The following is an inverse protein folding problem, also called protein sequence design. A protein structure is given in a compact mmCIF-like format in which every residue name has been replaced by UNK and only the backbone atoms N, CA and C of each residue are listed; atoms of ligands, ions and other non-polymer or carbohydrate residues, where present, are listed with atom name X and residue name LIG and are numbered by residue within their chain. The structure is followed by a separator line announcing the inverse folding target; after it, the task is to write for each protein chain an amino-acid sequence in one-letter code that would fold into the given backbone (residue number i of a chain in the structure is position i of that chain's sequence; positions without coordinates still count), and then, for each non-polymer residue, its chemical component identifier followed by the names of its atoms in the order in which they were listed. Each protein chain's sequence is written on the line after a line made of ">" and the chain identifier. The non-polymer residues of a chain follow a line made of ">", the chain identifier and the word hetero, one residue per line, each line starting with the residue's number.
data_IF_488572390860
#
_entry.id   IF_488572390860
#
_cell.length_a   1.000
_cell.length_b   1.000
_cell.length_c   1.000
_cell.angle_alpha   90.00
_cell.angle_beta   90.00
_cell.angle_gamma   90.00
#
_symmetry.space_group_name_H-M   'P 1'
#
loop_
_entity.id
_entity.type
_entity.pdbx_description
1 polymer ?
#
# COMPACT_ATOMS: atom_id res chain seq x y z
N UNK A 1 13.34 -4.13 -9.08
CA UNK A 1 13.53 -5.02 -10.34
C UNK A 1 11.87 -5.29 -10.51
N UNK A 2 11.31 -5.40 -9.49
CA UNK A 2 9.51 -5.78 -9.57
C UNK A 2 9.09 -5.23 -10.71
N UNK A 3 9.23 -3.68 -10.44
CA UNK A 3 8.78 -2.92 -11.46
C UNK A 3 9.76 -3.00 -13.38
N UNK A 4 10.62 -4.12 -13.34
CA UNK A 4 10.85 -4.12 -14.41
C UNK A 4 9.75 -5.91 -15.15
N UNK A 5 9.94 -6.81 -14.35
CA UNK A 5 8.99 -7.63 -14.77
C UNK A 5 7.67 -7.06 -15.04
N UNK A 6 6.91 -6.26 -14.04
CA UNK A 6 5.72 -5.68 -14.37
C UNK A 6 5.87 -4.34 -16.02
N UNK A 7 6.41 -3.68 -16.03
CA UNK A 7 6.82 -2.73 -17.67
C UNK A 7 7.40 -4.14 -18.43
N UNK A 8 7.85 -5.82 -18.43
CA UNK A 8 7.83 -6.33 -19.68
C UNK A 8 6.68 -7.30 -19.86
N UNK A 9 6.25 -6.68 -19.14
CA UNK A 9 4.37 -7.92 -19.37
C UNK A 9 3.90 -7.92 -20.68
N UNK A 10 3.98 -8.56 -21.34
CA UNK A 10 2.91 -9.53 -22.71
C UNK A 10 1.69 -8.82 -22.41
N UNK A 11 1.25 -7.68 -22.37
CA UNK A 11 0.03 -7.26 -22.00
C UNK A 11 -0.84 -5.77 -22.28
N UNK A 12 -1.83 -5.34 -22.53
CA UNK A 12 -2.35 -4.23 -22.92
C UNK A 12 -1.49 -2.93 -21.50
N UNK A 13 -0.99 -1.25 -22.34
CA UNK A 13 -0.81 -0.84 -21.33
C UNK A 13 -2.15 -0.58 -19.66
N UNK A 14 -3.33 -0.87 -20.13
CA UNK A 14 -4.62 -1.11 -19.85
C UNK A 14 -4.98 -1.78 -18.60
N UNK A 15 -3.85 -2.70 -19.10
CA UNK A 15 -4.18 -4.30 -18.35
C UNK A 15 -2.89 -4.72 -17.43
N UNK A 16 -1.48 -3.62 -17.52
CA UNK A 16 -0.46 -3.66 -17.05
C UNK A 16 -0.73 -4.48 -15.25
N UNK A 17 -1.98 -3.76 -14.39
CA UNK A 17 -1.84 -4.13 -13.10
C UNK A 17 -2.77 -5.18 -12.98
N UNK A 18 -3.09 -6.42 -13.70
CA UNK A 18 -3.60 -7.01 -13.78
C UNK A 18 -3.23 -8.36 -14.31
N UNK A 19 -3.49 -9.94 -13.76
CA UNK A 19 -2.83 -11.32 -14.22
C UNK A 19 -3.45 -11.68 -15.00
N UNK A 20 -3.38 -11.71 -16.64
CA UNK A 20 -3.81 -12.03 -17.99
C UNK A 20 -3.23 -12.86 -19.19
N UNK A 21 -4.10 -13.27 -19.92
CA UNK A 21 -3.27 -13.88 -21.09
C UNK A 21 -2.57 -12.96 -21.77
N UNK A 22 -1.14 -13.54 -22.55
CA UNK A 22 -0.34 -12.61 -22.76
C UNK A 22 -0.74 -12.03 -24.24
N UNK A 23 -0.65 -11.22 -24.36
CA UNK A 23 -0.77 -10.40 -25.64
C UNK A 23 0.60 -10.60 -26.36
N UNK A 24 0.42 -11.17 -27.41
CA UNK A 24 1.36 -10.84 -28.76
C UNK A 24 1.61 -10.17 -30.27
N UNK A 25 -0.11 -9.41 -30.22
CA UNK A 25 -0.49 -8.79 -31.27
C UNK A 25 -0.38 -7.37 -30.99
N UNK A 26 0.12 -6.21 -31.86
CA UNK A 26 -0.09 -5.33 -31.70
C UNK A 26 -1.36 -4.27 -31.25
N UNK A 27 -1.74 -3.39 -30.18
CA UNK A 27 -3.03 -3.26 -29.87
C UNK A 27 -3.05 -1.26 -29.83
N UNK A 28 -4.10 -1.12 -30.21
CA UNK A 28 -4.60 0.34 -29.70
C UNK A 28 -4.46 1.19 -28.21
N UNK A 29 -3.72 1.99 -27.49
CA UNK A 29 -2.96 1.77 -26.19
C UNK A 29 -3.96 3.42 -26.06
N UNK A 30 -4.93 3.59 -25.53
CA UNK A 30 -5.69 4.38 -25.14
C UNK A 30 -4.68 5.53 -24.30
N UNK A 31 -3.87 5.03 -23.66
CA UNK A 31 -2.57 6.05 -22.94
C UNK A 31 -1.83 6.59 -23.92
N UNK A 32 -1.61 6.23 -25.34
CA UNK A 32 -0.81 6.73 -25.47
C UNK A 32 -1.74 7.23 -27.01
N UNK A 33 -2.49 7.11 -27.13
CA UNK A 33 -3.23 7.24 -28.21
C UNK A 33 -2.86 6.73 -29.35
N UNK A 34 -2.02 6.08 -29.90
CA UNK A 34 -1.36 5.41 -30.51
C UNK A 34 -1.28 3.69 -30.49
N UNK A 35 -1.32 3.07 -31.57
CA UNK A 35 -0.95 1.69 -31.52
C UNK A 35 0.35 1.56 -31.03
N UNK A 36 0.47 0.31 -29.53
CA UNK A 36 1.76 -0.06 -29.48
C UNK A 36 2.13 -1.54 -29.15
N UNK A 37 2.94 -1.65 -28.87
CA UNK A 37 3.70 -3.29 -29.39
C UNK A 37 3.80 -3.66 -27.43
N UNK A 38 3.59 -5.20 -27.49
CA UNK A 38 3.88 -5.54 -26.55
C UNK A 38 5.58 -6.06 -26.54
N UNK A 39 6.01 -5.90 -25.68
CA UNK A 39 7.11 -6.15 -25.49
C UNK A 39 7.91 -7.64 -25.75
N UNK A 40 8.89 -7.69 -26.46
CA UNK A 40 9.24 -9.10 -26.77
C UNK A 40 10.41 -9.49 -26.02
N UNK A 41 11.39 -8.16 -24.99
CA UNK A 41 12.23 -8.72 -24.42
C UNK A 41 12.48 -8.04 -22.94
N UNK A 42 12.61 -8.83 -22.16
CA UNK A 42 12.56 -8.38 -20.74
C UNK A 42 14.53 -7.45 -20.23
N UNK A 43 15.41 -7.54 -21.63
CA UNK A 43 16.67 -6.94 -20.99
C UNK A 43 16.69 -5.32 -21.02
N UNK A 44 15.95 -4.85 -22.25
CA UNK A 44 15.96 -3.40 -22.19
C UNK A 44 15.27 -2.61 -20.91
N UNK A 45 14.28 -2.96 -20.37
CA UNK A 45 13.74 -2.62 -19.03
C UNK A 45 14.56 -2.89 -18.04
N UNK A 46 15.04 -4.25 -18.38
CA UNK A 46 16.72 -4.66 -16.97
C UNK A 46 17.40 -3.63 -16.58
N UNK A 47 18.08 -3.51 -17.83
CA UNK A 47 19.01 -2.93 -17.77
C UNK A 47 19.03 -0.93 -17.68
N UNK A 48 17.49 -0.58 -17.96
CA UNK A 48 17.95 1.08 -17.70
C UNK A 48 16.95 0.41 -16.11
N UNK A 49 15.98 0.06 -15.70
CA UNK A 49 15.64 0.06 -14.03
C UNK A 49 16.94 -0.21 -13.13
N UNK A 50 18.15 -0.98 -13.50
CA UNK A 50 18.59 -1.32 -13.18
C UNK A 50 19.81 0.09 -12.68
N UNK A 51 20.32 0.34 -13.96
CA UNK A 51 20.89 1.82 -14.06
C UNK A 51 20.30 3.34 -12.96
N UNK A 52 19.09 3.08 -12.96
CA UNK A 52 17.94 3.89 -12.58
C UNK A 52 18.11 3.72 -10.98
N UNK A 53 18.11 2.67 -10.72
CA UNK A 53 17.96 2.11 -9.18
C UNK A 53 19.47 2.26 -8.52
N UNK A 54 20.83 2.12 -8.98
CA UNK A 54 22.17 2.28 -8.58
C UNK A 54 22.03 4.03 -8.44
N UNK A 55 21.61 4.97 -9.48
CA UNK A 55 21.42 5.72 -8.76
C UNK A 55 20.25 6.95 -8.32
N UNK A 56 19.44 6.27 -8.04
CA UNK A 56 18.49 6.44 -7.13
C UNK A 56 19.40 6.42 -5.67
N UNK A 57 19.67 5.21 -5.50
CA UNK A 57 20.82 4.62 -4.24
C UNK A 57 22.11 5.52 -3.63
N UNK A 58 22.48 5.68 -5.30
CA UNK A 58 23.93 7.03 -4.62
C UNK A 58 22.92 8.11 -4.48
N UNK A 59 21.96 8.85 -4.93
CA UNK A 59 21.50 9.94 -4.83
C UNK A 59 20.64 10.16 -3.19
N UNK A 60 20.05 9.00 -2.64
CA UNK A 60 19.63 8.83 -0.90
C UNK A 60 21.05 8.27 -0.63
N UNK A 61 21.78 8.07 -0.73
CA UNK A 61 23.14 7.84 0.82
C UNK A 61 23.54 9.26 0.27
N UNK A 62 23.28 10.13 -0.30
CA UNK A 62 23.87 11.53 0.07
C UNK A 62 22.63 12.64 0.98
N UNK A 63 21.46 11.88 0.98
CA UNK A 63 20.70 12.69 1.32
C UNK A 63 20.25 11.88 2.96
N UNK A 64 20.22 10.47 2.92
CA UNK A 64 19.65 9.88 3.99
C UNK A 64 20.15 10.38 5.53
N UNK A 65 19.54 10.49 6.12
CA UNK A 65 20.01 10.90 7.64
C UNK A 65 20.14 9.58 8.55
N UNK A 66 21.08 10.25 9.49
CA UNK A 66 20.93 8.82 10.75
C UNK A 66 19.53 8.34 11.27
N UNK A 67 18.48 7.98 10.71
CA UNK A 67 17.41 7.26 11.28
C UNK A 67 17.49 6.32 11.40
N UNK A 68 16.46 5.21 12.11
CA UNK A 68 16.26 3.57 11.88
C UNK A 68 15.19 3.36 11.31
N UNK A 69 15.24 2.70 9.88
CA UNK A 69 14.09 2.25 9.03
C UNK A 69 14.33 1.14 8.97
N UNK A 70 13.03 0.46 9.38
CA UNK A 70 12.60 -1.24 9.36
C UNK A 70 11.41 -1.67 8.56
N UNK A 71 11.85 -3.10 7.89
CA UNK A 71 10.16 -3.30 7.13
C UNK A 71 10.23 -4.43 7.70
N UNK A 72 8.89 -4.75 8.58
CA UNK A 72 8.40 -5.64 9.78
C UNK A 72 7.62 -6.34 8.58
N UNK A 73 7.64 -8.22 8.52
CA UNK A 73 6.31 -8.51 7.39
C UNK A 73 5.18 -9.56 9.01
N UNK A 74 4.07 -9.36 8.36
CA UNK A 74 3.12 -9.98 9.13
C UNK A 74 1.29 -9.58 9.54
N UNK A 75 0.87 -9.99 10.15
CA UNK A 75 -0.38 -8.97 9.96
C UNK A 75 -0.48 -7.98 11.32
N UNK A 76 -1.06 -6.57 10.68
CA UNK A 76 -0.99 -5.52 11.57
C UNK A 76 -2.30 -5.99 12.95
N UNK A 77 -2.92 -6.97 12.98
CA UNK A 77 -3.77 -7.21 14.04
C UNK A 77 -2.82 -7.61 15.34
N UNK A 78 -1.73 -8.37 15.10
CA UNK A 78 -1.19 -9.73 15.68
C UNK A 78 0.32 -9.16 15.78
N UNK A 79 0.90 -8.45 15.25
CA UNK A 79 2.34 -8.44 15.17
C UNK A 79 3.11 -7.64 16.33
N UNK A 80 3.44 -8.40 17.36
CA UNK A 80 4.16 -7.87 18.45
C UNK A 80 5.73 -6.88 18.07
N UNK A 81 5.23 -5.60 17.79
CA UNK A 81 6.31 -4.77 17.45
C UNK A 81 7.53 -4.83 18.21
N UNK A 82 7.33 -4.85 19.75
CA UNK A 82 8.45 -4.96 20.81
C UNK A 82 9.15 -6.25 20.24
N UNK A 83 8.50 -7.38 20.32
CA UNK A 83 9.15 -8.64 19.83
C UNK A 83 9.87 -8.51 18.59
N UNK A 84 9.38 -8.31 17.62
CA UNK A 84 9.96 -8.23 16.61
C UNK A 84 11.03 -7.24 16.42
N UNK A 85 11.01 -6.22 17.15
CA UNK A 85 12.60 -5.30 17.33
C UNK A 85 13.75 -5.75 18.12
N UNK A 86 13.42 -7.02 18.74
CA UNK A 86 14.28 -7.87 19.44
C UNK A 86 15.67 -8.18 18.14
N UNK A 87 15.20 -8.34 17.18
CA UNK A 87 15.71 -9.55 16.75
C UNK A 87 16.41 -8.82 15.30
N UNK A 88 16.35 -7.46 14.95
CA UNK A 88 16.85 -6.60 14.22
C UNK A 88 17.39 -5.62 14.94
N UNK A 89 16.86 -4.56 15.69
CA UNK A 89 17.28 -3.40 16.21
C UNK A 89 16.98 -3.03 17.80
N UNK A 90 18.22 -3.38 18.98
CA UNK A 90 18.27 -3.05 19.71
C UNK A 90 17.59 -1.97 20.70
N UNK A 91 18.70 -0.75 19.78
CA UNK A 91 18.12 0.70 20.10
C UNK A 91 17.24 1.18 19.72
N UNK A 92 16.41 0.86 18.42
CA UNK A 92 15.48 0.97 17.77
C UNK A 92 13.95 0.49 18.77
N UNK A 93 14.50 -0.87 19.50
CA UNK A 93 13.54 -1.56 20.38
C UNK A 93 13.66 -0.87 21.74
N UNK A 94 14.41 -0.29 21.95
CA UNK A 94 14.38 0.39 23.94
C UNK A 94 13.86 1.64 23.67
N UNK A 95 14.21 2.33 21.99
CA UNK A 95 13.76 3.58 21.87
C UNK A 95 11.95 3.82 21.66
N UNK A 96 11.73 2.61 21.14
CA UNK A 96 10.02 2.24 20.85
C UNK A 96 9.26 1.96 22.16
N UNK A 97 10.18 1.18 23.01
CA UNK A 97 9.24 0.67 24.63
C UNK A 97 9.28 2.06 25.55
N UNK A 98 10.80 2.68 25.36
CA UNK A 98 10.52 3.75 25.81
C UNK A 98 9.63 5.61 25.99
N UNK A 99 9.82 5.82 24.46
CA UNK A 99 9.38 6.84 24.31
C UNK A 99 8.00 6.75 23.48
N UNK A 100 7.46 5.24 23.31
CA UNK A 100 6.65 4.86 22.44
C UNK A 100 6.63 5.90 21.10
N UNK A 101 5.72 5.43 19.99
CA UNK A 101 5.21 6.37 18.77
C UNK A 101 4.93 7.33 18.45
N UNK A 102 4.67 8.43 17.84
CA UNK A 102 4.08 10.09 18.01
C UNK A 102 3.44 9.54 16.63
N UNK A 103 2.95 8.80 16.55
CA UNK A 103 1.57 8.63 15.70
C UNK A 103 2.15 7.21 14.15
N UNK A 104 1.14 7.29 13.60
CA UNK A 104 0.86 6.20 12.35
C UNK A 104 0.14 7.29 11.32
N UNK A 105 0.87 6.84 9.94
CA UNK A 105 0.66 7.02 8.87
C UNK A 105 0.51 6.49 7.76
N UNK A 106 -0.65 6.13 7.18
CA UNK A 106 -1.23 4.88 6.16
C UNK A 106 -1.69 5.22 5.34
N UNK A 107 -2.11 4.20 4.74
CA UNK A 107 -3.30 4.12 3.59
C UNK A 107 -4.16 2.92 3.54
N UNK A 108 -4.94 2.49 4.17
CA UNK A 108 -5.35 1.22 4.94
C UNK A 108 -5.52 0.65 2.65
N UNK A 109 -6.15 -0.48 3.08
CA UNK A 109 -6.44 -1.34 1.73
C UNK A 109 -7.78 -0.73 1.51
N UNK A 110 -8.18 -0.46 0.20
CA UNK A 110 -9.68 -0.48 -0.97
C UNK A 110 -10.18 -1.39 -0.75
N UNK A 111 -11.36 -0.95 0.17
CA UNK A 111 -12.28 -2.39 0.27
C UNK A 111 -13.00 -2.77 -1.21
N UNK A 112 -12.82 -4.20 -1.57
CA UNK A 112 -13.42 -4.99 -2.48
C UNK A 112 -12.63 -4.19 -3.75
N UNK A 113 -11.67 -3.36 -3.90
CA UNK A 113 -11.69 -2.92 -5.31
C UNK A 113 -10.63 -3.22 -5.89
N UNK A 114 -9.23 -3.79 -4.91
CA UNK A 114 -8.13 -4.21 -6.00
C UNK A 114 -7.62 -5.57 -4.92
N UNK A 115 -6.87 -6.36 -5.82
CA UNK A 115 -6.35 -7.82 -4.99
C UNK A 115 -5.00 -7.64 -5.44
N UNK A 116 -4.33 -7.11 -4.14
CA UNK A 116 -2.99 -6.82 -3.82
C UNK A 116 -1.82 -7.69 -4.15
N UNK A 117 -2.30 -8.59 -3.74
CA UNK A 117 -1.59 -9.84 -3.61
C UNK A 117 -1.41 -10.19 -4.92
N UNK A 118 -2.30 -10.50 -5.80
CA UNK A 118 -2.55 -10.54 -7.17
C UNK A 118 -1.41 -9.56 -8.11
N UNK A 119 -2.27 -8.15 -8.36
CA UNK A 119 -1.20 -7.57 -8.74
C UNK A 119 0.08 -7.11 -8.80
N UNK A 120 0.71 -7.71 -7.35
CA UNK A 120 1.85 -8.28 -7.38
C UNK A 120 2.84 -9.29 -7.22
N UNK A 121 1.75 -10.33 -7.69
CA UNK A 121 2.28 -12.06 -7.46
C UNK A 121 3.88 -11.71 -8.28
N UNK A 122 4.27 -11.53 -9.10
CA UNK A 122 5.42 -11.27 -9.66
C UNK A 122 6.76 -11.18 -8.55
N UNK A 123 6.39 -10.04 -7.78
CA UNK A 123 7.39 -9.63 -6.77
C UNK A 123 7.52 -10.85 -5.76
N UNK A 124 5.94 -11.51 -4.98
CA UNK A 124 6.32 -12.51 -4.45
C UNK A 124 7.46 -13.43 -5.18
N UNK A 125 6.83 -14.03 -6.45
CA UNK A 125 7.93 -15.26 -7.10
C UNK A 125 9.20 -14.71 -6.95
N UNK A 126 9.56 -13.25 -7.66
CA UNK A 126 10.50 -12.64 -7.59
C UNK A 126 11.78 -12.64 -6.49
N UNK A 127 11.27 -12.25 -5.60
CA UNK A 127 11.73 -12.51 -4.07
C UNK A 127 11.56 -13.39 -2.87
N UNK A 128 10.85 -14.62 -3.54
CA UNK A 128 10.84 -15.95 -2.94
C UNK A 128 9.89 -15.87 -1.85
N UNK A 129 8.86 -14.82 -1.63
CA UNK A 129 7.95 -14.50 -0.48
C UNK A 129 6.79 -15.21 -0.45
N UNK A 130 6.79 -15.84 0.55
CA UNK A 130 4.92 -16.72 0.33
C UNK A 130 4.02 -15.26 0.42
N UNK A 131 3.20 -15.89 0.00
CA UNK A 131 1.60 -15.04 -0.11
C UNK A 131 0.86 -15.09 1.15
N UNK A 132 0.23 -14.31 2.05
CA UNK A 132 -0.56 -14.46 3.09
C UNK A 132 -1.94 -13.81 2.64
N UNK A 133 -2.60 -14.18 1.93
CA UNK A 133 -3.72 -13.88 1.13
C UNK A 133 -5.02 -13.68 2.08
N UNK A 134 -5.26 -14.94 3.00
CA UNK A 134 -6.19 -14.84 4.30
C UNK A 134 -6.14 -13.77 4.95
N UNK A 135 -5.00 -12.93 5.50
CA UNK A 135 -4.90 -11.63 6.45
C UNK A 135 -5.16 -10.10 5.48
N UNK A 136 -5.70 -10.34 4.04
CA UNK A 136 -5.87 -9.08 3.51
C UNK A 136 -7.53 -8.62 3.69
N UNK A 137 -7.46 -7.31 4.24
CA UNK A 137 -8.56 -6.54 5.18
C UNK A 137 -9.15 -5.84 3.62
N UNK A 138 -10.14 -6.45 3.45
CA UNK A 138 -10.94 -5.96 2.09
C UNK A 138 -10.97 -6.73 1.07
N UNK A 139 -10.18 -7.84 1.03
CA UNK A 139 -10.05 -7.82 -0.31
C UNK A 139 -11.19 -8.21 -1.43
N UNK A 140 -10.43 -8.29 -2.84
CA UNK A 140 -11.24 -7.76 -4.04
C UNK A 140 -12.46 -8.65 -3.86
N UNK A 141 -11.81 -9.85 -3.66
CA UNK A 141 -13.13 -11.39 -3.62
C UNK A 141 -14.27 -11.23 -2.87
N UNK A 142 -13.99 -10.58 -1.69
CA UNK A 142 -15.83 -10.65 -1.04
C UNK A 142 -16.38 -9.22 -1.15
N UNK A 143 -15.69 -8.40 -2.61
CA UNK A 143 -17.04 -7.64 -3.28
C UNK A 143 -17.26 -6.14 -1.76
N UNK A 144 -18.05 -5.37 -2.33
CA UNK A 144 -18.55 -4.36 -1.64
C UNK A 144 -19.94 -4.43 -1.34
N UNK A 145 -20.06 -6.00 -0.31
CA UNK A 145 -21.58 -5.73 0.22
C UNK A 145 -21.47 -5.20 1.29
N UNK A 146 -22.59 -4.94 2.07
CA UNK A 146 -22.92 -4.44 3.52
C UNK A 146 -21.71 -5.12 4.19
N UNK A 147 -21.90 -6.62 4.36
CA UNK A 147 -21.25 -7.69 4.94
C UNK A 147 -19.62 -7.44 4.58
N UNK A 148 -19.19 -7.05 3.75
CA UNK A 148 -17.79 -7.08 3.27
C UNK A 148 -17.01 -5.64 3.97
N UNK A 149 -18.14 -4.79 4.12
CA UNK A 149 -17.40 -3.49 4.41
C UNK A 149 -17.97 -3.04 5.76
N UNK A 150 -18.64 -3.83 6.46
CA UNK A 150 -18.87 -3.86 8.15
C UNK A 150 -17.48 -5.16 8.56
N UNK A 151 -17.19 -5.81 7.64
CA UNK A 151 -15.69 -6.70 8.02
C UNK A 151 -14.64 -5.83 7.81
N UNK A 152 -14.42 -5.07 6.53
CA UNK A 152 -13.38 -3.96 6.23
C UNK A 152 -13.25 -3.62 7.79
N UNK A 153 -14.19 -2.43 7.87
CA UNK A 153 -14.51 -1.22 9.39
C UNK A 153 -13.56 -2.04 10.19
N UNK A 154 -14.15 -3.42 10.89
CA UNK A 154 -13.94 -3.67 11.66
C UNK A 154 -12.22 -4.39 11.74
N UNK A 155 -11.78 -4.95 10.53
CA UNK A 155 -10.65 -5.25 10.40
C UNK A 155 -9.73 -3.63 10.52
N UNK A 156 -9.55 -2.75 9.93
CA UNK A 156 -9.14 -1.79 10.02
C UNK A 156 -9.48 -0.92 11.74
N UNK A 157 -10.21 -1.06 12.38
CA UNK A 157 -10.41 -0.62 13.59
C UNK A 157 -9.96 -1.68 14.80
N UNK A 158 -9.26 -2.80 14.34
CA UNK A 158 -8.56 -3.60 14.89
C UNK A 158 -7.22 -3.51 14.56
N UNK A 159 -6.88 -3.55 13.37
CA UNK A 159 -5.31 -2.64 13.36
C UNK A 159 -5.53 -1.22 14.34
N UNK A 160 -5.49 -0.57 14.57
CA UNK A 160 -5.84 0.57 14.99
C UNK A 160 -5.48 0.25 16.32
N UNK A 161 -6.53 -0.27 17.11
CA UNK A 161 -6.74 -0.50 18.28
C UNK A 161 -5.22 -1.07 19.37
N UNK A 162 -5.08 -2.52 18.11
CA UNK A 162 -3.44 -3.53 18.26
C UNK A 162 -2.75 -2.54 18.72
N UNK A 163 -2.98 -1.61 17.66
CA UNK A 163 -1.15 -0.62 17.69
C UNK A 163 -1.31 0.17 18.58
N UNK A 164 -2.18 1.13 19.27
CA UNK A 164 -2.33 2.01 20.19
C UNK A 164 -1.48 1.60 21.58
N UNK A 165 -1.21 0.55 22.07
CA UNK A 165 -0.47 -0.01 23.23
C UNK A 165 1.03 0.58 22.73
N UNK A 166 1.49 1.20 21.35
CA UNK A 166 2.64 1.17 21.10
C UNK A 166 2.92 3.25 20.70
N UNK A 167 1.31 3.82 21.18
CA UNK A 167 1.39 5.05 20.73
C UNK A 167 1.62 6.02 22.26
N UNK A 168 2.34 7.07 21.85
CA UNK A 168 2.48 8.21 23.47
C UNK A 168 0.85 8.66 23.61
N UNK A 169 1.30 9.12 24.60
CA UNK A 169 -0.18 10.75 24.74
C UNK A 169 -0.07 11.51 23.36
N UNK A 170 -1.32 11.75 23.12
CA UNK A 170 -1.68 12.62 22.33
C UNK A 170 -1.06 12.56 20.76
N UNK A 171 -1.04 11.45 20.50
CA UNK A 171 -0.54 10.63 19.27
C UNK A 171 -1.19 11.63 18.15
N UNK A 172 -0.41 11.32 17.10
CA UNK A 172 -1.16 11.30 15.56
C UNK A 172 -1.90 10.24 14.75
N UNK A 173 -2.45 9.64 14.31
CA UNK A 173 -2.98 8.59 13.27
C UNK A 173 -3.39 9.67 11.92
N UNK A 174 -2.96 9.27 10.54
CA UNK A 174 -3.45 10.14 9.65
C UNK A 174 -3.34 8.64 8.61
N UNK A 175 -4.92 8.49 8.43
CA UNK A 175 -5.02 7.42 7.32
C UNK A 175 -5.46 8.39 6.18
N UNK A 176 -4.99 7.93 4.75
CA UNK A 176 -5.45 8.54 3.63
C UNK A 176 -6.13 7.13 2.57
N UNK A 177 -7.17 8.07 2.30
CA UNK A 177 -8.38 6.97 1.63
C UNK A 177 -9.47 7.70 0.97
N UNK A 178 -10.40 7.20 0.00
CA UNK A 178 -11.20 7.51 -0.77
C UNK A 178 -12.01 6.65 -0.45
N UNK A 179 -13.06 7.88 0.61
CA UNK A 179 -13.95 7.29 1.16
C UNK A 179 -15.52 6.98 0.56
N UNK A 180 -15.75 6.59 -0.38
CA UNK A 180 -16.94 6.40 -1.23
C UNK A 180 -18.21 6.11 -0.33
N UNK A 181 -18.16 5.24 0.47
CA UNK A 181 -18.91 4.37 1.44
C UNK A 181 -19.02 5.19 3.04
N UNK A 182 -18.47 6.17 3.24
CA UNK A 182 -18.71 6.70 4.66
C UNK A 182 -18.12 5.93 5.51
N UNK A 183 -16.79 4.67 5.64
CA UNK A 183 -16.59 4.15 6.19
C UNK A 183 -15.79 5.35 7.72
N UNK A 184 -14.79 5.49 7.54
CA UNK A 184 -14.04 6.25 8.33
C UNK A 184 -14.37 6.73 9.77
N UNK A 185 -15.13 7.20 9.54
CA UNK A 185 -16.27 7.78 10.96
C UNK A 185 -16.47 6.34 11.90
N UNK A 186 -16.88 5.32 11.42
CA UNK A 186 -17.05 4.21 12.32
C UNK A 186 -16.23 3.83 12.65
N UNK A 187 -14.87 3.20 11.76
CA UNK A 187 -13.69 2.99 11.91
C UNK A 187 -13.29 3.91 13.10
N UNK A 188 -12.98 4.65 13.35
CA UNK A 188 -12.45 5.79 14.00
C UNK A 188 -13.41 5.40 15.65
N UNK A 189 -14.67 5.51 15.29
CA UNK A 189 -15.38 5.49 16.93
C UNK A 189 -15.34 3.93 17.26
N UNK A 190 -14.71 3.05 16.38
CA UNK A 190 -14.56 1.10 16.71
C UNK A 190 -13.66 1.23 17.61
N UNK A 191 -12.41 2.05 16.62
CA UNK A 191 -10.98 2.60 17.10
C UNK A 191 -10.78 3.14 18.48
N UNK A 192 -12.06 4.03 19.09
CA UNK A 192 -11.82 4.44 20.06
C UNK A 192 -11.09 5.43 19.89
N UNK A 193 -11.11 6.37 18.48
CA UNK A 193 -10.70 7.20 17.69
C UNK A 193 -11.68 8.94 17.51
N UNK A 194 -11.08 9.80 17.54
CA UNK A 194 -12.24 10.90 16.90
C UNK A 194 -11.24 11.28 16.06
N UNK A 195 -11.91 11.59 14.77
CA UNK A 195 -11.41 12.70 13.17
C UNK A 195 -11.33 14.03 13.54
N UNK A 196 -10.48 14.30 13.82
CA UNK A 196 -10.41 15.84 14.34
C UNK A 196 -10.17 16.65 12.96
N UNK A 197 -9.84 16.28 12.33
CA UNK A 197 -9.18 17.27 10.55
C UNK A 197 -9.55 16.23 9.49
N UNK A 198 -9.79 17.15 8.33
CA UNK A 198 -10.28 16.20 7.08
C UNK A 198 -9.49 17.06 6.55
N UNK A 199 -8.62 16.51 4.95
CA UNK A 199 -7.64 17.04 3.88
C UNK A 199 -8.11 16.44 2.81
N UNK A 200 -9.11 17.05 1.85
CA UNK A 200 -9.10 16.52 0.39
C UNK A 200 -7.90 16.69 -0.05
N UNK A 201 -7.22 15.93 -1.15
CA UNK A 201 -6.17 15.40 -1.95
C UNK A 201 -6.97 14.73 -4.02
N UNK A 202 -6.36 15.83 -4.44
CA UNK A 202 -6.78 15.04 -5.75
C UNK A 202 -5.84 14.51 -5.97
N UNK A 203 -6.29 13.08 -6.86
CA UNK A 203 -5.18 11.94 -7.43
C UNK A 203 -5.15 12.10 -9.17
N UNK A 204 -4.28 12.62 -9.72
CA UNK A 204 -4.09 13.28 -10.85
C UNK A 204 -3.47 11.74 -11.93
N UNK A 205 -2.63 10.86 -11.58
CA UNK A 205 -1.89 10.00 -12.27
C UNK A 205 -2.12 8.62 -11.25
N UNK A 206 -3.35 8.06 -12.26
CA UNK A 206 -4.14 6.57 -11.55
C UNK A 206 -3.29 5.43 -12.94
N UNK A 207 -3.30 4.12 -12.44
CA UNK A 207 -2.67 3.25 -13.74
C UNK A 207 -3.96 2.79 -14.59
N UNK A 208 -5.21 2.76 -13.96
CA UNK A 208 -6.57 2.13 -14.24
C UNK A 208 -7.17 2.92 -15.53
N UNK A 209 -8.05 2.39 -15.67
CA UNK A 209 -8.72 2.94 -17.34
C UNK A 209 -10.00 4.04 -16.82
N UNK A 210 -10.21 3.95 -15.73
CA UNK A 210 -10.94 5.51 -15.73
C UNK A 210 -10.16 6.58 -15.34
N UNK A 211 -9.37 6.85 -16.18
CA UNK A 211 -8.42 8.51 -15.78
C UNK A 211 -9.59 9.97 -16.27
N UNK A 212 -10.39 9.55 -16.36
CA UNK A 212 -11.21 11.00 -17.09
C UNK A 212 -11.98 11.23 -15.80
N UNK A 213 -12.21 10.45 -14.60
CA UNK A 213 -13.22 10.57 -13.90
C UNK A 213 -12.00 11.35 -12.51
N UNK A 214 -12.68 12.13 -12.62
CA UNK A 214 -12.41 13.09 -10.97
C UNK A 214 -11.94 12.03 -9.68
N UNK A 215 -10.85 11.51 -9.29
CA UNK A 215 -10.96 11.15 -8.10
C UNK A 215 -9.64 11.78 -7.19
N UNK A 216 -10.45 11.53 -5.77
CA UNK A 216 -9.70 12.01 -4.72
C UNK A 216 -9.85 11.44 -3.52
N UNK A 217 -8.51 11.74 -2.63
CA UNK A 217 -8.99 10.95 -1.48
C UNK A 217 -8.88 12.31 -0.17
N UNK A 218 -9.25 11.48 0.62
CA UNK A 218 -9.29 12.48 2.28
C UNK A 218 -8.24 11.77 3.27
N UNK A 219 -7.42 12.34 3.60
CA UNK A 219 -6.65 12.68 4.35
C UNK A 219 -6.95 12.74 6.01
N UNK A 220 -8.12 11.82 6.68
CA UNK A 220 -8.23 11.31 7.66
C UNK A 220 -7.28 11.68 8.90
N UNK A 221 -7.29 13.01 10.22
CA UNK A 221 -6.32 12.88 11.48
C UNK A 221 -7.32 12.55 12.34
N UNK A 222 -6.73 11.22 12.83
CA UNK A 222 -7.52 10.74 14.01
C UNK A 222 -6.45 11.44 15.34
N UNK A 223 -7.38 11.68 16.74
CA UNK A 223 -7.30 11.45 17.21
C UNK A 223 -7.64 10.84 18.95
N UNK A 224 -6.87 10.43 19.82
CA UNK A 224 -7.42 9.67 21.06
C UNK A 224 -9.01 10.80 21.16
N UNK A 225 -9.63 9.57 22.09
CA UNK A 225 -10.91 10.43 22.40
C UNK A 225 -10.81 10.98 23.88
#
# INVERSE_FOLDING_TARGET
>A
MSRTVLSSRATSHADLGTLKTPVHAPYYCQKHHKICKPPLTILNWWKRYSIDTLRRLQEFDQKRTKTHQICLRGDSRELELIRQLSSFNTSLKNLVSHQKCRGIFTSPPYVGVIDYHEQHAYAYEMLEIERDDQFEIGPLKRGQSKAARDSYVEGIAEVLQFNKKYLQSDYDVFLVANDKFNLYPKIADRAHMQIVNTFKRPVLNRVEKDRERAYSETIFHLKER
#
